data_IF_789577842445
#
_entry.id   IF_789577842445
#
_cell.length_a   1.000
_cell.length_b   1.000
_cell.length_c   1.000
_cell.angle_alpha   90.00
_cell.angle_beta   90.00
_cell.angle_gamma   90.00
#
_symmetry.space_group_name_H-M   'P 1'
#
loop_
_entity.id
_entity.type
_entity.pdbx_description
1 polymer ?
#
# COMPACT_ATOMS: atom_id res chain seq x y z
N UNK A 1 -14.04 7.19 49.08
CA UNK A 1 -13.31 8.07 48.16
C UNK A 1 -13.39 7.06 47.03
N UNK A 2 -14.05 7.83 45.96
CA UNK A 2 -14.18 7.22 44.82
C UNK A 2 -13.18 7.13 43.68
N UNK A 3 -12.19 5.78 43.49
CA UNK A 3 -11.84 5.47 42.53
C UNK A 3 -12.05 5.58 41.24
N UNK A 4 -11.82 6.73 40.18
CA UNK A 4 -11.91 6.92 38.97
C UNK A 4 -11.48 6.06 38.29
N UNK A 5 -11.79 5.02 37.87
CA UNK A 5 -11.59 4.39 36.44
C UNK A 5 -10.94 5.12 35.40
N UNK A 6 -9.77 5.39 35.38
CA UNK A 6 -9.86 6.16 33.99
C UNK A 6 -9.73 4.78 32.92
N UNK A 7 -10.69 5.05 32.34
CA UNK A 7 -10.63 4.60 30.73
C UNK A 7 -10.31 5.14 29.99
N UNK A 8 -8.85 4.65 29.77
CA UNK A 8 -8.39 4.31 28.64
C UNK A 8 -9.05 4.94 27.29
N UNK A 9 -8.88 6.00 26.40
CA UNK A 9 -9.82 5.64 25.05
C UNK A 9 -9.47 4.49 23.88
N UNK A 10 -10.55 3.88 24.06
CA UNK A 10 -10.32 2.87 23.23
C UNK A 10 -9.46 2.83 21.78
N UNK A 11 -8.23 3.14 22.32
CA UNK A 11 -7.85 3.17 20.43
C UNK A 11 -8.23 2.18 19.34
N UNK A 12 -9.40 2.93 18.55
CA UNK A 12 -9.39 2.19 17.12
C UNK A 12 -8.32 0.76 16.55
N UNK A 13 -7.75 -0.18 17.12
CA UNK A 13 -6.99 -0.92 16.55
C UNK A 13 -6.43 -0.40 14.66
N UNK A 14 -6.12 0.57 14.46
CA UNK A 14 -5.61 0.41 13.22
C UNK A 14 -4.73 -0.37 12.43
N UNK A 15 -5.43 -0.98 11.80
CA UNK A 15 -4.49 -2.83 11.62
C UNK A 15 -4.22 -1.73 10.02
N UNK A 16 -2.76 -2.12 9.36
CA UNK A 16 -1.83 -1.49 8.78
C UNK A 16 -1.75 -2.76 7.60
N UNK A 17 -2.20 -3.18 6.07
CA UNK A 17 -1.42 -3.93 5.28
C UNK A 17 -0.51 -3.44 4.40
N UNK A 18 0.43 -4.13 4.49
CA UNK A 18 1.37 -3.61 3.34
C UNK A 18 1.93 -4.96 2.69
N UNK A 19 2.49 -4.25 1.27
CA UNK A 19 2.72 -5.19 0.48
C UNK A 19 3.73 -4.54 0.04
N UNK A 20 5.38 -5.04 -0.47
CA UNK A 20 6.48 -4.55 -0.92
C UNK A 20 6.20 -5.14 -2.64
N UNK A 21 7.00 -4.06 -3.92
CA UNK A 21 7.07 -4.78 -4.85
C UNK A 21 9.02 -4.63 -4.98
N UNK A 22 9.62 -5.65 -5.32
CA UNK A 22 11.04 -5.35 -5.66
C UNK A 22 11.42 -5.68 -6.32
N UNK A 23 12.88 -5.36 -7.07
CA UNK A 23 13.20 -5.73 -8.39
C UNK A 23 13.77 -7.24 -8.29
N UNK A 24 13.40 -8.10 -9.34
CA UNK A 24 14.15 -9.38 -9.09
C UNK A 24 16.19 -9.28 -9.63
N UNK A 25 16.97 -9.49 -8.90
CA UNK A 25 18.01 -9.23 -8.45
C UNK A 25 18.53 -7.83 -8.45
N UNK A 26 19.94 -7.81 -8.86
CA UNK A 26 20.84 -6.50 -8.96
C UNK A 26 20.23 -4.99 -9.51
N UNK A 27 19.33 -5.33 -10.51
CA UNK A 27 18.74 -4.03 -11.36
C UNK A 27 17.82 -3.48 -10.41
N UNK A 28 17.91 -2.11 -10.41
CA UNK A 28 16.73 -1.38 -9.88
C UNK A 28 15.90 -1.13 -10.83
N UNK A 29 14.97 -0.91 -10.35
CA UNK A 29 13.95 0.32 -11.12
C UNK A 29 14.67 1.71 -11.29
N UNK A 30 14.36 1.96 -12.84
CA UNK A 30 14.11 3.14 -13.31
C UNK A 30 12.59 3.75 -13.14
N UNK A 31 12.98 5.25 -12.23
CA UNK A 31 11.99 5.94 -12.04
C UNK A 31 11.21 6.25 -13.71
N UNK A 32 11.75 6.10 -14.37
CA UNK A 32 10.84 6.97 -16.04
C UNK A 32 9.86 5.60 -15.84
N UNK A 33 10.36 4.07 -15.63
CA UNK A 33 8.79 2.88 -16.25
C UNK A 33 8.51 2.53 -14.77
N UNK A 34 8.68 3.23 -13.63
CA UNK A 34 8.08 2.92 -12.58
C UNK A 34 6.97 3.84 -12.78
N UNK A 35 7.53 5.06 -12.86
CA UNK A 35 6.20 6.17 -12.89
C UNK A 35 5.10 6.18 -13.86
N UNK A 36 5.35 5.62 -15.03
CA UNK A 36 4.47 5.22 -16.38
C UNK A 36 3.70 4.39 -15.89
N UNK A 37 4.20 2.67 -15.50
CA UNK A 37 3.49 2.17 -14.51
C UNK A 37 2.79 2.45 -13.37
N UNK A 38 3.02 3.19 -12.62
CA UNK A 38 1.66 3.96 -11.96
C UNK A 38 1.08 4.37 -12.05
N UNK A 39 1.05 5.15 -12.86
CA UNK A 39 0.16 6.57 -13.39
C UNK A 39 -0.61 5.31 -14.35
N UNK A 40 -0.37 4.05 -15.25
CA UNK A 40 -1.17 3.86 -15.56
C UNK A 40 -1.95 2.75 -15.02
N UNK A 41 -1.68 2.35 -14.51
CA UNK A 41 -2.39 1.51 -13.15
C UNK A 41 -3.10 3.08 -12.05
N UNK A 42 -3.33 3.95 -12.36
CA UNK A 42 -3.97 4.82 -11.75
C UNK A 42 -3.38 5.62 -10.68
N UNK A 43 -2.49 4.71 -10.47
CA UNK A 43 -1.94 6.12 -9.04
C UNK A 43 -1.81 7.30 -9.15
N UNK A 44 -1.71 8.48 -8.83
CA UNK A 44 -1.11 9.50 -9.00
C UNK A 44 -0.41 10.19 -7.64
N UNK A 45 1.10 11.12 -8.18
CA UNK A 45 1.91 11.67 -7.38
C UNK A 45 0.71 12.59 -6.56
N UNK A 46 0.78 12.36 -5.12
CA UNK A 46 0.48 13.36 -4.11
C UNK A 46 0.79 13.98 -2.90
N UNK A 47 0.54 14.25 -1.82
CA UNK A 47 0.69 14.35 -0.76
C UNK A 47 2.33 13.45 -0.23
N UNK A 48 2.98 14.18 0.79
CA UNK A 48 4.02 13.62 1.07
C UNK A 48 4.99 12.85 0.01
N UNK A 49 5.11 13.52 -0.68
CA UNK A 49 5.73 13.14 -2.41
C UNK A 49 5.48 11.73 -2.60
N UNK A 50 4.72 11.23 -2.07
CA UNK A 50 4.34 9.52 -2.87
C UNK A 50 3.24 9.51 -3.75
N UNK A 51 2.66 8.68 -3.96
CA UNK A 51 1.78 7.95 -4.78
C UNK A 51 0.98 7.55 -4.22
N UNK A 52 -0.68 7.78 -4.72
CA UNK A 52 -2.04 7.38 -4.16
C UNK A 52 -2.70 6.85 -4.88
N UNK A 53 -3.50 6.07 -5.00
CA UNK A 53 -4.48 5.54 -5.38
C UNK A 53 -5.85 5.59 -4.68
N UNK A 54 -6.47 6.42 -5.27
CA UNK A 54 -7.72 7.34 -4.95
C UNK A 54 -9.03 6.31 -5.72
N UNK A 55 -9.99 6.64 -5.11
CA UNK A 55 -11.34 6.24 -5.24
C UNK A 55 -12.23 6.51 -6.81
N UNK A 56 -12.06 7.66 -7.12
CA UNK A 56 -12.49 8.56 -8.06
C UNK A 56 -10.96 7.85 -9.01
N UNK A 57 -11.12 7.58 -10.33
CA UNK A 57 -10.16 8.28 -11.20
C UNK A 57 -9.27 9.60 -11.30
N UNK A 58 -10.38 10.38 -11.41
CA UNK A 58 -10.27 12.34 -11.61
C UNK A 58 -9.06 12.54 -9.88
N UNK A 59 -8.79 11.65 -9.36
CA UNK A 59 -7.59 12.06 -8.21
C UNK A 59 -8.36 12.61 -7.04
N UNK A 60 -10.00 13.04 -7.45
CA UNK A 60 -10.29 13.89 -5.90
C UNK A 60 -11.67 13.13 -5.15
N UNK A 61 -11.22 11.73 -5.42
CA UNK A 61 -12.06 10.74 -3.98
C UNK A 61 -11.00 10.67 -3.36
N UNK A 62 -11.10 9.78 -1.95
CA UNK A 62 -10.87 9.68 -0.86
C UNK A 62 -9.83 8.55 -1.35
N UNK A 63 -7.77 8.51 -0.18
CA UNK A 63 -7.37 7.50 -0.65
C UNK A 63 -7.65 6.31 -0.49
N UNK A 64 -7.55 5.22 -1.43
CA UNK A 64 -7.58 4.26 -1.00
C UNK A 64 -6.67 3.07 -0.27
N UNK A 65 -5.21 3.54 -0.81
CA UNK A 65 -3.98 2.88 -0.97
C UNK A 65 -3.06 3.91 -1.30
N UNK A 66 -1.71 3.92 -0.58
CA UNK A 66 -0.41 4.78 -0.63
C UNK A 66 0.56 3.53 -1.12
N UNK A 67 1.40 4.26 -2.07
CA UNK A 67 2.86 3.25 -2.35
C UNK A 67 4.27 4.68 -2.13
N UNK A 68 4.31 4.07 -1.30
CA UNK A 68 5.76 4.97 -0.71
C UNK A 68 6.96 4.43 -1.94
N UNK A 69 7.99 4.55 -1.28
CA UNK A 69 9.83 4.07 -2.13
C UNK A 69 10.04 3.26 -0.82
N UNK A 70 10.68 1.80 -0.92
CA UNK A 70 11.09 1.22 0.12
C UNK A 70 12.44 1.78 1.03
N UNK A 71 13.24 2.37 0.11
CA UNK A 71 14.40 3.17 0.09
C UNK A 71 14.02 4.69 0.92
N UNK A 72 15.32 4.97 1.85
CA UNK A 72 14.81 6.62 2.41
C UNK A 72 15.47 7.76 1.25
N UNK A 73 14.83 8.30 1.45
CA UNK A 73 14.30 8.98 2.61
C UNK A 73 12.57 8.81 2.49
N UNK A 74 12.21 7.48 1.72
CA UNK A 74 10.36 7.16 1.37
C UNK A 74 9.52 7.59 0.27
N UNK A 75 10.59 8.84 -0.24
CA UNK A 75 9.66 9.41 -1.09
C UNK A 75 9.93 8.99 -2.84
N UNK A 76 9.04 9.47 -3.32
CA UNK A 76 9.20 9.53 -4.86
C UNK A 76 9.30 10.59 -5.46
N UNK A 77 9.59 11.89 -4.78
CA UNK A 77 9.94 12.82 -5.21
C UNK A 77 11.03 13.18 -6.68
N UNK A 78 11.36 13.40 -7.77
CA UNK A 78 11.78 13.13 -8.34
C UNK A 78 12.27 14.75 -9.09
N UNK A 79 13.54 15.25 -9.71
CA UNK A 79 13.46 16.50 -10.42
C UNK A 79 12.86 15.88 -11.96
N UNK A 80 13.78 15.03 -12.28
CA UNK A 80 14.35 13.72 -13.61
C UNK A 80 13.65 12.45 -13.50
N UNK A 81 12.57 11.71 -13.76
CA UNK A 81 12.20 10.22 -13.53
C UNK A 81 13.57 9.64 -13.98
N UNK A 82 14.31 9.67 -15.02
CA UNK A 82 15.46 9.43 -15.53
C UNK A 82 16.65 8.73 -14.77
N UNK A 83 16.88 9.54 -14.04
CA UNK A 83 17.84 9.91 -12.87
C UNK A 83 17.28 9.37 -11.44
N UNK A 84 16.07 8.60 -11.55
CA UNK A 84 15.67 8.17 -9.92
C UNK A 84 15.59 6.80 -10.39
N UNK A 85 15.98 6.32 -9.52
CA UNK A 85 16.24 4.91 -9.32
C UNK A 85 15.91 3.92 -7.71
N UNK A 86 15.13 3.07 -7.82
CA UNK A 86 14.93 2.46 -6.63
C UNK A 86 14.96 0.86 -6.47
N UNK A 87 14.96 0.13 -5.59
CA UNK A 87 15.41 -1.51 -5.71
C UNK A 87 14.16 -1.66 -5.45
N UNK A 88 12.91 -1.15 -4.45
CA UNK A 88 11.19 -1.62 -4.73
C UNK A 88 10.56 -0.37 -3.98
N UNK A 89 9.56 -0.66 -3.94
CA UNK A 89 7.92 0.37 -3.54
C UNK A 89 7.37 -0.57 -2.52
N UNK A 90 6.56 -0.02 -1.71
CA UNK A 90 5.60 -0.35 -0.59
C UNK A 90 4.37 0.74 -0.97
N UNK A 91 3.60 -0.27 -0.88
CA UNK A 91 1.53 -0.60 -0.58
C UNK A 91 1.52 -0.02 0.33
N UNK A 92 0.93 0.41 0.85
CA UNK A 92 0.50 0.15 1.77
C UNK A 92 -1.27 0.93 2.42
N UNK A 93 -2.10 0.35 2.89
CA UNK A 93 -3.31 0.60 3.10
C UNK A 93 -3.74 0.87 5.17
N UNK A 94 -4.22 1.71 4.95
CA UNK A 94 -4.95 1.71 6.81
C UNK A 94 -6.31 0.90 6.88
N UNK A 95 -6.44 0.53 7.71
CA UNK A 95 -8.07 0.10 8.27
C UNK A 95 -8.19 0.75 9.83
N UNK A 96 -9.42 1.49 9.46
CA UNK A 96 -10.43 1.80 8.36
C UNK A 96 -10.09 2.62 6.92
N UNK A 97 -10.59 2.52 6.11
CA UNK A 97 -10.28 2.37 4.71
C UNK A 97 -11.83 3.19 4.12
N UNK A 98 -11.63 3.85 3.25
CA UNK A 98 -12.60 4.81 2.80
C UNK A 98 -13.05 3.17 1.53
N UNK A 99 -14.55 2.86 1.45
CA UNK A 99 -15.36 1.73 0.89
C UNK A 99 -14.99 0.68 1.16
N UNK A 100 -14.70 -0.36 0.72
CA UNK A 100 -15.06 -2.10 1.04
C UNK A 100 -13.47 -2.21 1.15
N UNK A 101 -12.93 -2.62 2.27
CA UNK A 101 -11.63 -3.00 2.66
C UNK A 101 -10.78 -4.15 1.79
N UNK A 102 -11.92 -5.05 1.64
CA UNK A 102 -11.80 -6.28 0.94
C UNK A 102 -11.89 -6.19 -1.06
N UNK A 103 -12.25 -4.84 -1.37
CA UNK A 103 -11.98 -4.56 -3.01
C UNK A 103 -10.93 -3.51 -2.83
N UNK A 104 -10.86 -2.48 -1.94
CA UNK A 104 -9.45 -2.07 -1.83
C UNK A 104 -7.94 -2.85 -1.63
N UNK A 105 -8.09 -3.82 -1.10
CA UNK A 105 -6.92 -5.01 -1.11
C UNK A 105 -6.62 -5.83 -2.22
N UNK A 106 -8.03 -5.96 -2.79
CA UNK A 106 -7.61 -6.78 -4.27
C UNK A 106 -6.83 -6.29 -5.20
N UNK A 107 -7.25 -4.49 -5.37
CA UNK A 107 -6.99 -3.71 -6.51
C UNK A 107 -5.66 -3.61 -6.09
N UNK A 108 -5.46 -3.20 -4.40
CA UNK A 108 -4.05 -3.50 -4.79
C UNK A 108 -2.92 -4.26 -4.72
N UNK A 109 -3.31 -5.12 -4.51
CA UNK A 109 -2.54 -6.05 -4.58
C UNK A 109 -2.45 -6.49 -6.47
N UNK A 110 -3.49 -6.53 -7.15
CA UNK A 110 -3.59 -6.26 -8.75
C UNK A 110 -2.80 -5.50 -9.13
N UNK A 111 -2.43 -4.67 -8.80
CA UNK A 111 -1.86 -2.86 -8.82
C UNK A 111 -0.03 -3.68 -8.42
N UNK A 112 -0.12 -4.16 -7.74
CA UNK A 112 1.42 -4.67 -7.39
C UNK A 112 1.82 -5.52 -8.27
N UNK A 113 1.10 -6.32 -8.81
CA UNK A 113 1.54 -7.24 -9.14
C UNK A 113 1.59 -6.56 -11.06
N UNK A 114 0.37 -6.13 -11.31
CA UNK A 114 1.29 -5.33 -13.14
C UNK A 114 1.73 -4.53 -12.72
N UNK A 115 2.62 -4.11 -11.78
CA UNK A 115 4.05 -3.07 -11.44
C UNK A 115 5.02 -4.25 -11.95
N UNK A 116 5.04 -5.22 -10.83
CA UNK A 116 6.48 -6.06 -10.52
C UNK A 116 6.35 -6.72 -12.07
N UNK A 117 5.25 -7.05 -13.05
CA UNK A 117 5.64 -7.58 -14.36
C UNK A 117 6.10 -6.87 -15.29
N UNK A 118 5.28 -5.65 -15.22
CA UNK A 118 5.95 -4.52 -15.92
C UNK A 118 7.31 -3.99 -15.94
N UNK A 119 8.15 -4.04 -14.70
CA UNK A 119 9.31 -3.78 -14.11
C UNK A 119 10.28 -5.02 -14.27
N UNK A 120 9.62 -6.36 -13.90
CA UNK A 120 10.56 -7.36 -13.77
C UNK A 120 10.85 -7.80 -12.50
N UNK A 121 9.56 -7.42 -11.81
CA UNK A 121 10.16 -7.35 -10.01
C UNK A 121 9.28 -8.76 -9.19
N UNK A 122 9.17 -8.78 -8.30
CA UNK A 122 8.52 -10.00 -7.14
C UNK A 122 7.67 -9.17 -6.42
N UNK A 123 6.42 -9.86 -6.10
CA UNK A 123 5.46 -8.39 -4.90
C UNK A 123 6.14 -9.86 -3.54
N UNK A 124 6.36 -9.04 -3.02
CA UNK A 124 6.21 -9.30 -1.46
C UNK A 124 5.62 -9.26 -0.14
N UNK A 125 5.64 -10.21 0.97
CA UNK A 125 4.74 -9.48 1.76
C UNK A 125 5.45 -8.26 3.37
N UNK A 126 4.90 -7.95 3.82
CA UNK A 126 4.87 -7.17 4.91
C UNK A 126 6.78 -7.49 5.49
N UNK A 127 6.66 -9.14 5.39
CA UNK A 127 8.25 -9.39 5.91
C UNK A 127 8.92 -9.34 5.05
N UNK A 128 8.98 -9.08 3.74
CA UNK A 128 9.72 -9.15 2.73
C UNK A 128 9.71 -10.36 1.92
N UNK A 129 8.98 -11.46 2.25
CA UNK A 129 9.34 -12.42 1.74
C UNK A 129 8.03 -12.69 0.64
N UNK A 130 8.47 -13.37 -0.20
CA UNK A 130 8.08 -13.93 -1.47
C UNK A 130 6.54 -14.40 -1.30
N UNK A 131 5.79 -13.17 -1.84
CA UNK A 131 3.90 -13.49 -1.94
C UNK A 131 3.45 -15.13 -1.82
N UNK A 132 2.68 -15.61 -1.00
CA UNK A 132 2.17 -16.78 -0.60
C UNK A 132 0.58 -16.75 -0.92
N UNK A 133 0.08 -18.12 -1.32
CA UNK A 133 -1.24 -18.01 -1.36
C UNK A 133 -1.95 -18.35 0.16
N UNK A 134 -1.03 -18.94 1.30
CA UNK A 134 -1.31 -18.67 2.47
C UNK A 134 -1.16 -17.59 3.28
N UNK A 135 -0.58 -16.76 3.27
CA UNK A 135 0.01 -15.02 3.07
C UNK A 135 -1.77 -14.38 2.76
N UNK A 136 -1.63 -14.78 1.56
CA UNK A 136 -3.33 -13.49 0.86
C UNK A 136 -4.37 -14.25 1.46
N UNK A 137 -4.56 -15.24 1.93
CA UNK A 137 -5.61 -15.34 2.72
C UNK A 137 -5.65 -15.22 3.91
N UNK A 138 -4.34 -15.16 4.84
CA UNK A 138 -3.67 -14.01 6.07
C UNK A 138 -4.54 -12.81 6.42
N UNK A 139 -3.56 -12.09 4.78
CA UNK A 139 -4.39 -10.55 4.69
C UNK A 139 -5.69 -10.86 4.74
N UNK A 140 -6.57 -11.92 3.48
CA UNK A 140 -8.27 -11.53 3.75
C UNK A 140 -8.62 -11.79 4.85
N UNK A 141 -8.24 -12.74 5.41
CA UNK A 141 -8.54 -13.42 6.79
C UNK A 141 -8.69 -11.87 8.01
N UNK A 142 -7.49 -11.15 7.81
CA UNK A 142 -7.13 -9.85 9.08
C UNK A 142 -8.44 -8.70 8.37
N UNK A 143 -8.80 -8.33 7.11
CA UNK A 143 -9.86 -7.71 6.77
C UNK A 143 -11.20 -7.87 7.18
N UNK A 144 -11.30 -9.75 6.82
CA UNK A 144 -12.70 -10.02 7.25
C UNK A 144 -12.80 -9.93 8.73
N UNK A 145 -11.72 -10.49 9.81
CA UNK A 145 -11.40 -10.12 11.30
C UNK A 145 -12.08 -8.30 11.51
N UNK A 146 -11.79 -7.44 11.08
CA UNK A 146 -11.77 -5.80 10.88
C UNK A 146 -13.44 -5.84 10.81
N UNK A 147 -13.58 -6.23 9.31
CA UNK A 147 -14.93 -5.91 9.29
C UNK A 147 -16.06 -6.44 10.29
N UNK A 148 -15.74 -7.67 10.84
CA UNK A 148 -16.40 -8.23 11.57
C UNK A 148 -16.62 -7.36 13.20
N UNK A 149 -14.92 -6.85 13.29
CA UNK A 149 -15.25 -5.96 14.53
C UNK A 149 -15.81 -4.51 14.19
N UNK A 150 -15.64 -3.62 13.18
CA UNK A 150 -16.28 -2.76 12.98
C UNK A 150 -17.84 -2.81 12.82
N UNK A 151 -18.42 -3.77 12.67
CA UNK A 151 -19.99 -4.22 12.12
C UNK A 151 -20.92 -4.09 13.57
N UNK A 152 -19.88 -4.37 14.86
CA UNK A 152 -20.09 -4.73 16.57
C UNK A 152 -19.90 -3.52 17.13
N UNK A 153 -19.15 -2.31 16.96
CA UNK A 153 -19.39 -1.42 17.54
C UNK A 153 -20.06 -0.18 16.64
#
# INVERSE_FOLDING_TARGET
>A
MTEIEVQEPQEEKLDVIVLNVHCAGNQPFIGTKLFDSMQQNGLLFGEMDIFHRHADLSGTGKVLFSVANMMQPGTLMHDDPADFSTKGISFFMTLPCFGDPEQNFKLMLKTAQQIADDLGGHVLDDARNLMTPNRLDAYRKQIQEFKVRAAQA
#
